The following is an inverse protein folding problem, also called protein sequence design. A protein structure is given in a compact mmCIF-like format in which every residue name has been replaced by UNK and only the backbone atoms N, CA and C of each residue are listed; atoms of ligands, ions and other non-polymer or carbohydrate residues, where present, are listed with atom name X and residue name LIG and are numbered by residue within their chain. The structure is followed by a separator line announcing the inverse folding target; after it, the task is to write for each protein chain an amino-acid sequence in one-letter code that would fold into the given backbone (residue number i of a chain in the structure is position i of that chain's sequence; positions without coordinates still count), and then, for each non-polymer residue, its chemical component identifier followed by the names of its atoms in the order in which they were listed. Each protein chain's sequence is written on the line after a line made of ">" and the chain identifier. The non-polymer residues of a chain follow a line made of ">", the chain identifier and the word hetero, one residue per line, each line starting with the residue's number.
data_IF_759954061995
#
_entry.id   IF_759954061995
#
_cell.length_a   1.000
_cell.length_b   1.000
_cell.length_c   1.000
_cell.angle_alpha   90.00
_cell.angle_beta   90.00
_cell.angle_gamma   90.00
#
_symmetry.space_group_name_H-M   'P 1'
#
loop_
_entity.id
_entity.type
_entity.pdbx_description
1 polymer ?
#
# COMPACT_ATOMS: atom_id res chain seq x y z
N UNK A 1 92.42 -27.54 -5.03
CA UNK A 1 91.54 -26.48 -4.88
C UNK A 1 90.60 -26.04 -5.81
N UNK A 2 89.74 -26.51 -5.58
CA UNK A 2 88.72 -25.89 -6.69
C UNK A 2 87.45 -24.88 -6.00
N UNK A 3 87.52 -23.84 -6.13
CA UNK A 3 86.55 -23.12 -5.89
C UNK A 3 85.80 -22.44 -7.14
N UNK A 4 84.25 -23.31 -6.85
CA UNK A 4 83.34 -23.47 -7.86
C UNK A 4 82.50 -21.92 -7.33
N UNK A 5 82.43 -20.76 -8.47
CA UNK A 5 81.78 -19.92 -8.29
C UNK A 5 80.29 -20.47 -8.21
N UNK A 6 79.33 -19.85 -7.52
CA UNK A 6 77.50 -19.92 -7.55
C UNK A 6 77.17 -18.75 -8.48
N UNK A 7 76.43 -18.70 -9.53
CA UNK A 7 76.18 -17.52 -10.00
C UNK A 7 74.39 -17.39 -10.00
N UNK A 8 74.21 -16.65 -8.91
CA UNK A 8 72.79 -16.27 -8.02
C UNK A 8 72.17 -15.44 -9.19
N UNK A 9 70.51 -16.48 -9.99
CA UNK A 9 70.34 -15.54 -11.02
C UNK A 9 68.77 -14.82 -10.16
N UNK A 10 68.85 -13.37 -9.90
CA UNK A 10 67.92 -12.61 -9.45
C UNK A 10 66.52 -12.78 -10.55
N UNK A 11 65.36 -13.74 -10.32
CA UNK A 11 64.37 -13.08 -11.09
C UNK A 11 64.05 -12.55 -10.56
N UNK A 12 63.59 -11.46 -11.03
CA UNK A 12 62.77 -10.11 -11.08
C UNK A 12 61.35 -10.53 -11.58
N UNK A 13 60.64 -10.92 -10.72
CA UNK A 13 58.72 -10.68 -10.73
C UNK A 13 57.98 -9.54 -10.80
N UNK A 14 57.81 -8.91 -12.18
CA UNK A 14 56.86 -7.61 -12.81
C UNK A 14 56.07 -7.53 -12.50
N UNK A 15 55.27 -7.29 -10.74
CA UNK A 15 53.81 -7.33 -10.21
C UNK A 15 53.19 -6.21 -11.14
N UNK A 16 52.79 -6.86 -11.91
CA UNK A 16 51.53 -6.59 -12.73
C UNK A 16 50.08 -5.84 -12.22
N UNK A 17 49.98 -4.54 -11.34
CA UNK A 17 48.96 -4.37 -10.89
C UNK A 17 48.28 -4.08 -11.95
N UNK A 18 47.07 -4.80 -12.31
CA UNK A 18 45.58 -4.61 -12.69
C UNK A 18 45.17 -3.42 -12.07
N UNK A 19 44.96 -2.17 -12.68
CA UNK A 19 44.14 -1.55 -12.43
C UNK A 19 42.50 -2.22 -13.12
N UNK A 20 41.50 -2.48 -12.16
CA UNK A 20 40.18 -2.52 -12.45
C UNK A 20 39.87 -0.75 -12.25
N UNK A 21 39.29 -0.26 -13.49
CA UNK A 21 38.90 1.09 -13.52
C UNK A 21 37.45 0.80 -12.95
N UNK A 22 36.73 1.12 -12.35
CA UNK A 22 35.65 1.48 -11.72
C UNK A 22 34.55 2.13 -12.32
N UNK A 23 33.52 1.37 -13.09
CA UNK A 23 32.50 2.03 -13.79
C UNK A 23 31.60 2.93 -13.21
N UNK A 24 31.04 4.34 -13.07
CA UNK A 24 30.21 4.71 -11.98
C UNK A 24 29.05 3.90 -12.69
N UNK A 25 28.44 2.80 -12.06
CA UNK A 25 27.37 2.48 -12.50
C UNK A 25 26.17 3.78 -12.17
N UNK A 26 25.76 4.73 -13.24
CA UNK A 26 24.59 5.60 -13.10
C UNK A 26 23.81 4.57 -13.00
N UNK A 27 23.35 4.92 -11.30
CA UNK A 27 21.97 4.48 -10.86
C UNK A 27 20.51 5.27 -11.47
N UNK A 28 20.02 4.96 -13.10
CA UNK A 28 18.89 5.37 -13.47
C UNK A 28 17.88 5.50 -12.53
N UNK A 29 18.02 6.14 -11.47
CA UNK A 29 16.33 6.82 -10.66
C UNK A 29 15.18 6.83 -12.10
N UNK A 30 14.46 5.73 -12.05
CA UNK A 30 13.36 5.41 -12.14
C UNK A 30 12.33 6.61 -11.71
N UNK A 31 12.03 7.44 -12.73
CA UNK A 31 10.66 8.55 -12.04
C UNK A 31 9.58 7.36 -11.81
N UNK A 32 9.00 6.41 -10.51
CA UNK A 32 8.31 6.17 -10.15
C UNK A 32 7.21 6.65 -10.97
N UNK A 33 6.44 6.18 -12.14
CA UNK A 33 4.80 6.67 -12.67
C UNK A 33 3.91 6.69 -11.64
N UNK A 34 3.26 7.75 -11.76
CA UNK A 34 2.29 7.74 -10.95
C UNK A 34 0.96 6.56 -11.05
N UNK A 35 0.70 6.48 -9.64
CA UNK A 35 -0.31 5.81 -9.84
C UNK A 35 -1.83 6.15 -9.86
N UNK A 36 -1.80 5.58 -11.86
CA UNK A 36 -3.35 6.21 -12.13
C UNK A 36 -4.51 4.72 -11.94
N UNK A 37 -5.67 5.28 -12.25
CA UNK A 37 -6.87 4.56 -12.24
C UNK A 37 -6.85 4.09 -13.55
N UNK A 38 -7.30 2.75 -13.79
CA UNK A 38 -7.74 2.56 -15.12
C UNK A 38 -8.43 2.42 -15.78
N UNK A 39 -9.18 2.51 -16.76
CA UNK A 39 -10.48 2.63 -17.09
C UNK A 39 -10.83 1.65 -16.58
N UNK A 40 -10.80 0.13 -16.60
CA UNK A 40 -11.61 -0.85 -16.29
C UNK A 40 -12.20 -0.54 -14.69
N UNK A 41 -11.18 -0.27 -14.07
CA UNK A 41 -11.69 0.29 -12.44
C UNK A 41 -12.60 0.89 -11.97
N UNK A 42 -12.19 1.81 -13.58
CA UNK A 42 -13.32 3.08 -13.11
C UNK A 42 -14.79 2.30 -13.11
N UNK A 43 -14.89 1.93 -14.75
CA UNK A 43 -16.15 1.68 -14.81
C UNK A 43 -16.66 0.49 -13.39
N UNK A 44 -15.93 -0.87 -13.20
CA UNK A 44 -16.13 -1.77 -12.01
C UNK A 44 -16.57 -0.66 -10.94
N UNK A 45 -15.88 0.25 -10.62
CA UNK A 45 -16.23 1.48 -9.23
C UNK A 45 -17.86 1.50 -9.95
N UNK A 46 -17.71 2.25 -10.80
CA UNK A 46 -19.08 2.88 -11.00
C UNK A 46 -20.15 1.81 -11.14
N UNK A 47 -20.01 0.68 -11.78
CA UNK A 47 -21.29 -0.58 -11.16
C UNK A 47 -21.34 -1.08 -10.34
N UNK A 48 -20.52 -0.52 -9.22
CA UNK A 48 -20.51 -0.61 -7.79
C UNK A 48 -21.08 0.18 -7.32
N UNK A 49 -21.48 1.52 -7.87
CA UNK A 49 -22.00 2.80 -7.13
C UNK A 49 -22.97 2.58 -6.48
N UNK A 50 -23.16 3.37 -4.75
CA UNK A 50 -23.98 2.73 -4.50
C UNK A 50 -24.78 4.30 -3.36
N UNK A 51 -25.72 4.32 -2.60
CA UNK A 51 -26.20 5.85 -2.28
C UNK A 51 -25.60 5.63 0.05
N UNK A 52 -26.10 6.44 0.38
CA UNK A 52 -26.12 6.66 1.63
C UNK A 52 -24.73 6.54 2.53
N UNK A 53 -23.20 7.20 1.72
CA UNK A 53 -22.29 7.39 2.49
C UNK A 53 -22.27 8.54 3.10
N UNK A 54 -21.50 8.50 4.31
CA UNK A 54 -21.42 9.60 5.18
C UNK A 54 -20.16 10.69 4.64
N UNK A 55 -20.65 11.40 3.86
CA UNK A 55 -18.99 11.80 3.78
C UNK A 55 -18.53 13.20 4.56
N UNK A 56 -19.61 13.31 5.96
CA UNK A 56 -18.69 13.73 7.06
C UNK A 56 -17.63 12.99 7.40
N UNK A 57 -17.08 11.87 7.50
CA UNK A 57 -16.09 11.16 7.97
C UNK A 57 -15.25 11.23 7.16
N UNK A 58 -15.02 12.06 5.68
CA UNK A 58 -14.09 13.02 5.35
C UNK A 58 -13.01 14.07 6.02
N UNK A 59 -13.71 14.33 7.62
CA UNK A 59 -13.47 15.13 8.07
C UNK A 59 -11.94 14.18 9.41
N UNK A 60 -12.17 13.20 9.19
CA UNK A 60 -11.73 12.45 10.62
C UNK A 60 -10.41 11.59 9.61
N UNK A 61 -10.27 11.97 8.40
CA UNK A 61 -8.85 11.10 7.36
C UNK A 61 -7.88 11.78 7.69
N UNK A 62 -6.92 11.29 7.87
CA UNK A 62 -5.44 11.39 8.13
C UNK A 62 -4.78 11.89 6.79
N UNK A 63 -4.49 12.88 6.68
CA UNK A 63 -3.78 13.34 5.01
C UNK A 63 -4.49 13.21 3.62
N UNK A 64 -5.73 13.85 3.74
CA UNK A 64 -6.42 13.16 2.89
C UNK A 64 -6.16 13.73 1.40
N UNK A 65 -5.15 14.57 1.14
CA UNK A 65 -4.55 14.98 -0.38
C UNK A 65 -3.78 13.86 -0.58
N UNK A 66 -3.37 12.56 -0.10
CA UNK A 66 -2.76 11.37 -1.17
C UNK A 66 -4.35 10.47 -1.53
N UNK A 67 -5.34 11.03 -1.25
CA UNK A 67 -6.57 9.89 -1.66
C UNK A 67 -6.89 10.67 -2.98
N UNK A 68 -7.24 9.68 -4.04
CA UNK A 68 -7.87 10.69 -5.44
C UNK A 68 -9.16 9.72 -5.11
N UNK A 69 -10.21 10.01 -5.18
CA UNK A 69 -11.21 10.06 -5.32
C UNK A 69 -11.79 9.29 -6.71
N UNK A 70 -12.16 7.96 -6.74
CA UNK A 70 -12.41 7.16 -7.91
C UNK A 70 -13.94 7.29 -7.99
N UNK A 71 -14.66 6.75 -7.35
CA UNK A 71 -16.10 6.81 -6.92
C UNK A 71 -16.68 7.02 -5.60
N UNK A 72 -17.28 8.08 -5.39
CA UNK A 72 -17.95 8.72 -4.09
C UNK A 72 -17.99 7.62 -3.30
N UNK A 73 -18.90 6.73 -3.41
CA UNK A 73 -19.63 5.61 -2.60
C UNK A 73 -19.78 4.91 -3.27
N UNK A 74 -19.69 3.26 -2.47
CA UNK A 74 -19.64 1.94 -3.47
C UNK A 74 -20.20 1.01 -2.63
N UNK A 75 -20.49 0.13 -2.72
CA UNK A 75 -20.81 -1.18 -2.09
C UNK A 75 -20.25 -2.32 -2.12
N UNK A 76 -19.31 -3.21 -1.86
CA UNK A 76 -19.01 -4.39 -2.20
C UNK A 76 -19.11 -5.59 -0.88
N UNK A 77 -19.07 -6.82 -1.62
CA UNK A 77 -19.10 -7.85 -0.43
C UNK A 77 -17.75 -8.41 -0.67
N UNK A 78 -17.71 -9.44 0.31
CA UNK A 78 -16.39 -9.82 0.76
C UNK A 78 -15.82 -10.42 1.87
N UNK A 79 -14.86 -11.43 1.92
CA UNK A 79 -14.23 -12.45 3.37
C UNK A 79 -12.90 -11.07 3.93
N UNK A 80 -13.27 -10.81 5.34
CA UNK A 80 -12.17 -10.39 5.73
C UNK A 80 -11.15 -10.99 6.14
N UNK A 81 -9.82 -11.01 5.54
CA UNK A 81 -8.70 -11.90 5.54
C UNK A 81 -7.87 -11.43 6.89
N UNK A 82 -7.21 -10.17 6.80
CA UNK A 82 -6.75 -9.63 7.68
C UNK A 82 -6.95 -8.05 8.13
N UNK A 83 -6.59 -7.98 9.27
CA UNK A 83 -7.23 -6.50 10.20
C UNK A 83 -5.82 -6.19 10.97
N UNK A 84 -5.48 -5.08 10.87
CA UNK A 84 -4.50 -4.66 11.55
C UNK A 84 -4.30 -3.06 12.15
N UNK A 85 -4.58 -2.61 12.81
CA UNK A 85 -4.22 -1.03 13.64
C UNK A 85 -3.79 -0.83 13.49
N UNK A 86 -3.82 0.66 12.81
CA UNK A 86 -2.64 1.71 12.80
C UNK A 86 -1.98 2.91 13.35
N UNK A 87 -1.25 3.54 13.22
CA UNK A 87 -0.77 4.45 14.12
C UNK A 87 -1.84 5.51 14.34
N UNK A 88 -1.88 6.22 13.57
CA UNK A 88 -2.75 7.34 12.97
C UNK A 88 -4.58 7.05 13.26
N UNK A 89 -4.91 5.58 13.82
CA UNK A 89 -5.77 5.13 14.73
C UNK A 89 -6.80 4.70 13.44
N UNK A 90 -6.23 4.95 12.56
CA UNK A 90 -7.09 3.64 11.81
C UNK A 90 -7.20 2.70 11.47
N UNK A 91 -7.97 1.38 11.35
CA UNK A 91 -7.69 -0.08 10.91
C UNK A 91 -7.70 -0.24 9.34
N UNK A 92 -6.83 -1.00 9.04
CA UNK A 92 -6.09 -1.39 8.17
C UNK A 92 -6.91 -2.71 8.03
N UNK A 93 -8.02 -3.07 6.88
CA UNK A 93 -8.27 -4.43 6.44
C UNK A 93 -8.49 -4.45 5.14
N UNK A 94 -7.60 -6.12 5.26
CA UNK A 94 -7.77 -6.66 3.99
C UNK A 94 -9.03 -7.64 3.64
N UNK A 95 -9.84 -7.25 2.47
CA UNK A 95 -10.83 -8.02 2.01
C UNK A 95 -10.73 -8.62 0.99
N UNK A 96 -10.72 -10.04 1.28
CA UNK A 96 -11.02 -10.63 -0.79
C UNK A 96 -12.66 -10.87 -0.97
N UNK A 97 -12.67 -9.42 -2.09
CA UNK A 97 -14.26 -9.42 -2.28
C UNK A 97 -14.50 -10.25 -3.12
N UNK A 98 -15.69 -10.57 -3.20
CA UNK A 98 -16.32 -11.43 -4.47
C UNK A 98 -16.03 -10.71 -5.66
N UNK A 99 -16.76 -12.30 -6.91
CA UNK A 99 -16.56 -11.77 -7.80
C UNK A 99 -18.23 -11.17 -8.31
N UNK A 100 -18.52 -9.58 -9.16
CA UNK A 100 -17.10 -9.15 -9.63
C UNK A 100 -16.66 -7.91 -9.26
N UNK A 101 -16.62 -8.07 -7.81
CA UNK A 101 -15.75 -6.66 -7.37
C UNK A 101 -14.24 -6.77 -7.42
N UNK A 102 -13.69 -8.53 -8.05
CA UNK A 102 -12.53 -8.52 -7.95
C UNK A 102 -11.64 -7.31 -9.14
N UNK A 103 -12.36 -6.76 -10.21
CA UNK A 103 -11.78 -5.76 -11.35
C UNK A 103 -12.02 -4.60 -10.62
N UNK A 104 -12.11 -4.50 -9.39
CA UNK A 104 -11.59 -3.04 -8.63
C UNK A 104 -10.54 -3.18 -7.73
N UNK A 105 -9.68 -4.16 -8.00
CA UNK A 105 -8.41 -4.44 -7.67
C UNK A 105 -7.38 -3.74 -8.77
N UNK A 106 -6.04 -3.17 -8.48
CA UNK A 106 -5.17 -2.88 -9.50
C UNK A 106 -3.48 -3.59 -8.83
N UNK A 107 -2.50 -3.90 -10.13
CA UNK A 107 -1.93 -4.62 -9.43
C UNK A 107 -1.15 -4.10 -8.61
N UNK A 108 -1.25 -3.03 -7.52
CA UNK A 108 -0.65 -2.83 -6.36
C UNK A 108 -1.20 -3.50 -5.11
N UNK A 109 -2.65 -3.85 -5.54
CA UNK A 109 -3.83 -4.66 -4.16
C UNK A 109 -3.14 -5.71 -4.52
N UNK A 110 -2.65 -6.36 -5.61
CA UNK A 110 -2.31 -7.77 -6.28
C UNK A 110 -1.20 -8.06 -5.58
N UNK A 111 -0.20 -7.44 -5.73
CA UNK A 111 1.03 -7.69 -5.32
C UNK A 111 1.36 -7.31 -3.87
N UNK A 112 1.40 -6.50 -3.19
CA UNK A 112 1.20 -5.92 -1.45
C UNK A 112 0.09 -6.07 -0.78
N UNK A 113 -0.84 -6.38 -1.51
CA UNK A 113 -2.08 -6.50 -0.34
C UNK A 113 -2.97 -7.82 -0.21
N UNK A 114 -2.10 -8.50 -0.47
CA UNK A 114 -2.50 -10.45 -0.91
C UNK A 114 -3.85 -10.35 -2.10
N UNK A 115 -4.15 -9.56 -2.53
CA UNK A 115 -5.17 -9.77 -3.65
C UNK A 115 -6.48 -9.25 -2.94
N UNK A 116 -6.45 -8.26 -2.05
CA UNK A 116 -7.25 -8.33 -1.04
C UNK A 116 -7.70 -6.62 -1.54
N UNK A 117 -8.79 -5.98 -1.58
CA UNK A 117 -9.42 -4.44 -0.99
C UNK A 117 -8.55 -3.93 -0.14
N UNK A 118 -8.34 -3.15 0.25
CA UNK A 118 -8.05 -2.60 1.24
C UNK A 118 -9.26 -1.81 1.71
N UNK A 119 -9.50 -2.18 3.09
CA UNK A 119 -11.28 -1.25 4.08
C UNK A 119 -10.67 -0.38 4.91
N UNK A 120 -10.33 0.59 5.38
CA UNK A 120 -9.58 1.62 6.25
C UNK A 120 -11.37 2.51 7.07
N UNK A 121 -11.80 1.76 7.79
CA UNK A 121 -12.55 2.85 8.76
C UNK A 121 -11.61 3.96 9.79
N UNK A 122 -11.99 4.77 9.77
CA UNK A 122 -10.81 5.94 10.41
C UNK A 122 -11.04 5.80 11.64
N UNK A 123 -10.26 6.16 12.81
CA UNK A 123 -10.65 6.47 14.06
C UNK A 123 -10.94 5.24 15.24
N UNK A 124 -10.88 4.26 14.63
CA UNK A 124 -11.42 2.84 15.09
C UNK A 124 -10.65 2.84 16.26
N UNK A 125 -8.97 2.74 16.35
CA UNK A 125 -8.03 2.81 17.46
C UNK A 125 -7.58 3.83 18.30
N UNK A 126 -6.99 3.73 19.03
CA UNK A 126 -6.42 5.04 19.98
C UNK A 126 -5.12 5.06 18.91
N UNK A 127 -5.18 6.88 18.44
CA UNK A 127 -3.89 7.06 17.87
C UNK A 127 -2.53 7.44 18.54
N UNK A 128 -1.72 7.19 17.61
CA UNK A 128 -0.30 7.03 18.94
C UNK A 128 0.79 7.87 17.53
N UNK A 129 0.35 8.70 16.18
CA UNK A 129 0.93 9.28 15.64
C UNK A 129 0.51 10.24 16.08
N UNK A 130 1.54 11.39 16.17
CA UNK A 130 0.99 12.93 17.11
C UNK A 130 0.33 13.83 15.85
N UNK A 131 0.91 13.66 15.01
CA UNK A 131 0.13 14.33 13.60
C UNK A 131 -0.96 13.78 12.95
N UNK A 132 -1.71 13.28 13.33
CA UNK A 132 -2.73 12.33 13.10
C UNK A 132 -3.82 12.69 14.19
N UNK A 133 -3.30 12.70 15.75
CA UNK A 133 -4.25 13.24 16.29
C UNK A 133 -5.54 14.17 16.07
N UNK A 134 -4.83 15.15 15.62
CA UNK A 134 -6.12 16.06 15.39
C UNK A 134 -7.47 15.48 14.36
N UNK A 135 -7.22 14.82 13.74
CA UNK A 135 -8.05 13.89 12.64
C UNK A 135 -9.22 13.24 13.22
N UNK A 136 -8.85 12.06 14.17
CA UNK A 136 -9.74 11.70 15.52
C UNK A 136 -9.96 12.50 16.96
N UNK A 137 -9.60 13.66 16.96
CA UNK A 137 -10.15 14.18 18.16
C UNK A 137 -11.81 14.67 18.33
N UNK A 138 -11.99 13.92 19.28
CA UNK A 138 -13.14 13.94 20.05
C UNK A 138 -14.22 12.77 19.12
N UNK A 139 -14.00 12.47 18.12
CA UNK A 139 -14.26 11.59 17.35
C UNK A 139 -14.04 9.76 17.15
N UNK A 140 -15.03 8.90 17.56
CA UNK A 140 -14.63 7.63 17.45
C UNK A 140 -15.44 6.93 16.26
N UNK A 141 -14.94 6.03 15.17
CA UNK A 141 -16.06 5.14 14.16
C UNK A 141 -17.23 4.57 15.12
N UNK A 142 -18.32 4.54 14.19
CA UNK A 142 -19.87 4.08 14.78
C UNK A 142 -19.58 2.73 13.88
N UNK A 143 -18.23 2.70 13.35
CA UNK A 143 -18.34 1.06 12.52
C UNK A 143 -18.25 -0.02 13.73
N UNK A 144 -18.79 -1.02 13.21
CA UNK A 144 -18.97 -2.37 14.09
C UNK A 144 -17.74 -3.19 13.29
N UNK A 145 -16.67 -3.61 13.94
CA UNK A 145 -15.58 -4.36 12.86
C UNK A 145 -15.91 -5.80 13.10
N UNK A 146 -16.79 -6.69 12.20
CA UNK A 146 -16.56 -8.03 12.06
C UNK A 146 -14.91 -9.04 12.67
N UNK A 147 -15.11 -9.92 12.93
CA UNK A 147 -13.69 -10.59 12.71
C UNK A 147 -12.72 -11.55 11.15
N UNK A 148 -11.80 -11.73 11.26
CA UNK A 148 -10.74 -12.09 10.32
C UNK A 148 -12.20 -13.35 10.18
N UNK A 149 -12.34 -13.99 9.17
CA UNK A 149 -13.16 -15.17 8.25
C UNK A 149 -14.63 -14.60 8.04
N UNK A 150 -15.10 -13.58 8.67
CA UNK A 150 -16.19 -13.16 8.11
C UNK A 150 -16.72 -12.84 6.43
N UNK A 151 -18.05 -12.92 6.31
CA UNK A 151 -18.69 -12.16 4.71
C UNK A 151 -19.19 -11.33 5.66
N UNK A 152 -18.49 -10.01 4.81
CA UNK A 152 -19.27 -9.14 5.03
C UNK A 152 -20.02 -8.18 3.57
N UNK A 153 -20.82 -7.03 3.89
CA UNK A 153 -21.20 -6.35 3.11
C UNK A 153 -20.23 -4.59 3.27
N UNK A 154 -19.56 -4.28 3.00
CA UNK A 154 -18.80 -2.56 2.74
C UNK A 154 -19.46 -1.58 2.05
N UNK A 155 -19.49 -0.58 2.70
CA UNK A 155 -19.89 0.63 2.32
C UNK A 155 -19.24 1.87 2.51
N UNK A 156 -18.51 2.90 1.18
CA UNK A 156 -17.55 3.93 1.46
C UNK A 156 -17.34 4.29 -0.04
N UNK A 157 -16.30 5.02 0.28
CA UNK A 157 -15.90 6.20 -0.43
C UNK A 157 -14.83 5.22 -1.04
N UNK A 158 -14.57 5.26 -2.40
CA UNK A 158 -13.81 4.11 -3.73
C UNK A 158 -12.62 4.96 -3.94
N UNK A 159 -11.16 5.12 -3.44
CA UNK A 159 -10.63 5.51 -3.92
C UNK A 159 -8.78 5.22 -4.39
N UNK A 160 -7.92 5.61 -4.88
CA UNK A 160 -6.35 5.43 -5.17
C UNK A 160 -5.89 6.34 -3.87
N UNK A 161 -5.04 5.88 -3.35
CA UNK A 161 -4.11 5.83 -2.50
C UNK A 161 -3.02 6.24 -3.43
N UNK A 162 -1.89 7.55 -2.92
CA UNK A 162 -1.38 7.74 -3.57
C UNK A 162 0.25 8.26 -2.71
N UNK A 163 -0.21 8.09 -1.78
CA UNK A 163 1.27 7.58 -0.90
C UNK A 163 2.21 6.87 -1.47
N UNK A 164 3.25 7.32 -1.39
CA UNK A 164 4.42 6.60 -2.04
C UNK A 164 4.86 5.58 -2.03
N UNK A 165 4.39 4.32 -0.61
CA UNK A 165 4.97 3.36 -0.95
C UNK A 165 3.71 2.41 -0.77
N UNK A 166 2.09 2.93 -1.32
CA UNK A 166 0.80 2.83 -1.06
C UNK A 166 0.97 1.77 -2.98
N UNK A 167 -0.10 3.24 -3.15
CA UNK A 167 -0.93 3.02 -5.10
C UNK A 167 -1.42 1.66 -4.96
N UNK A 168 -2.34 1.46 -3.72
CA UNK A 168 -3.21 0.30 -4.20
C UNK A 168 -4.86 1.37 -4.11
N UNK A 169 -5.92 0.10 -4.99
CA UNK A 169 -6.97 1.00 -4.33
C UNK A 169 -7.69 0.28 -2.72
N UNK A 170 -8.63 1.70 -2.41
CA UNK A 170 -9.25 1.00 -1.12
C UNK A 170 -10.81 1.63 -1.04
N UNK A 171 -11.28 0.81 0.06
CA UNK A 171 -12.09 2.27 0.98
C UNK A 171 -11.89 2.85 2.00
N UNK A 172 -12.21 3.95 1.59
CA UNK A 172 -11.32 4.91 2.65
C UNK A 172 -12.09 6.41 2.33
N UNK A 173 -12.72 6.75 3.33
CA UNK A 173 -13.37 6.12 4.46
C UNK A 173 -14.75 5.17 4.81
N UNK A 174 -14.97 4.78 5.10
CA UNK A 174 -15.76 3.27 5.47
C UNK A 174 -16.77 3.92 5.73
N UNK A 175 -18.33 3.95 5.57
CA UNK A 175 -19.17 4.11 6.52
C UNK A 175 -19.41 3.17 6.92
N UNK A 176 -19.79 1.83 6.71
CA UNK A 176 -20.56 0.50 7.33
C UNK A 176 -19.31 -0.72 6.74
N UNK A 177 -19.96 -1.71 7.38
CA UNK A 177 -19.37 -3.15 7.60
C UNK A 177 -20.44 -3.88 8.56
N UNK A 178 -21.30 -4.95 7.50
CA UNK A 178 -22.18 -5.52 7.53
C UNK A 178 -21.87 -6.45 7.71
N UNK A 179 -22.08 -7.97 8.80
CA UNK A 179 -22.12 -9.30 8.71
C UNK A 179 -23.32 -9.98 7.83
N UNK A 180 -22.69 -10.22 7.35
CA UNK A 180 -23.69 -11.22 5.74
C UNK A 180 -24.26 -12.59 6.48
#
# INVERSE_FOLDING_TARGET
>A
MNRKKIFLLFLVVGCFSLQFADSPTAKTRTKRAAAVVSPEIKAAAHAAAATGCDNSLWQHVYHPARLQVVEKCIEVTGTIHHLKKEADGDDHIQVKVDPPFDKLLNARNISVQAACLVVEPVCESAVTQTDAVAACKDFHSPVRLPGVDQHVKIRGSFILDTEANHGWTEIHPVTSIIKQ
#
